data_IF_157178881770
#
_entry.id   IF_157178881770
#
_cell.length_a   1.000
_cell.length_b   1.000
_cell.length_c   1.000
_cell.angle_alpha   90.00
_cell.angle_beta   90.00
_cell.angle_gamma   90.00
#
_symmetry.space_group_name_H-M   'P 1'
#
loop_
_entity.id
_entity.type
_entity.pdbx_description
1 polymer ?
#
# COMPACT_ATOMS: atom_id res chain seq x y z
N UNK A 1 -1.03 -6.55 -30.40
CA UNK A 1 -0.65 -8.15 -29.42
C UNK A 1 0.76 -6.92 -29.06
N UNK A 2 1.48 -7.64 -28.34
CA UNK A 2 2.61 -6.65 -27.61
C UNK A 2 2.26 -6.57 -25.89
N UNK A 3 2.93 -5.31 -25.58
CA UNK A 3 3.12 -5.23 -23.68
C UNK A 3 1.21 -4.35 -23.84
N UNK A 4 0.31 -3.65 -24.18
CA UNK A 4 -0.51 -3.43 -24.55
C UNK A 4 -1.53 -4.26 -24.18
N UNK A 5 -1.65 -6.05 -24.58
CA UNK A 5 -2.27 -7.25 -24.17
C UNK A 5 -2.18 -7.61 -22.91
N UNK A 6 -0.97 -7.56 -22.06
CA UNK A 6 -0.64 -7.68 -20.91
C UNK A 6 -1.40 -7.14 -20.35
N UNK A 7 -2.09 -6.02 -19.89
CA UNK A 7 -2.44 -4.87 -19.11
C UNK A 7 -0.88 -4.42 -18.45
N UNK A 8 -1.64 -3.07 -17.80
CA UNK A 8 -0.31 -2.18 -17.39
C UNK A 8 -0.40 -2.81 -15.96
N UNK A 9 0.93 -2.95 -15.61
CA UNK A 9 0.75 -3.23 -13.58
C UNK A 9 0.75 -1.82 -12.48
N UNK A 10 0.88 -0.43 -13.61
CA UNK A 10 1.08 0.53 -12.86
C UNK A 10 -0.77 0.70 -12.45
N UNK A 11 -0.72 1.40 -11.40
CA UNK A 11 -1.95 2.00 -10.92
C UNK A 11 -1.85 3.62 -10.12
N UNK A 12 -0.69 3.69 -10.37
CA UNK A 12 -0.17 5.03 -9.82
C UNK A 12 1.11 4.90 -10.21
N UNK A 13 1.74 6.55 -10.09
CA UNK A 13 2.74 6.79 -10.64
C UNK A 13 3.45 8.38 -10.33
N UNK A 14 4.30 8.24 -9.37
CA UNK A 14 4.79 9.49 -8.66
C UNK A 14 6.44 9.81 -9.50
N UNK A 15 6.34 11.15 -10.53
CA UNK A 15 7.65 11.07 -10.89
C UNK A 15 7.94 12.96 -10.83
N UNK A 16 9.05 13.36 -11.26
CA UNK A 16 10.49 12.51 -11.45
C UNK A 16 10.97 12.41 -9.70
N UNK A 17 11.59 11.09 -10.10
CA UNK A 17 12.36 10.18 -8.70
C UNK A 17 13.35 11.27 -8.39
N UNK A 18 13.84 12.28 -8.82
CA UNK A 18 15.10 12.80 -8.42
C UNK A 18 14.83 14.03 -7.54
N UNK A 19 15.83 13.72 -5.92
CA UNK A 19 15.62 14.54 -5.04
C UNK A 19 15.85 16.11 -5.74
N UNK A 20 16.36 16.03 -6.58
CA UNK A 20 17.45 17.79 -6.80
C UNK A 20 15.97 18.46 -7.64
N UNK A 21 15.30 17.57 -8.38
CA UNK A 21 14.11 17.65 -9.16
C UNK A 21 12.93 17.97 -8.53
N UNK A 22 12.55 17.20 -7.54
CA UNK A 22 11.89 17.50 -6.35
C UNK A 22 11.66 18.99 -5.63
N UNK A 23 13.10 18.90 -4.83
CA UNK A 23 12.93 20.46 -4.46
C UNK A 23 13.02 21.66 -5.16
N UNK A 24 13.31 21.36 -6.86
CA UNK A 24 12.90 22.36 -7.40
C UNK A 24 12.32 22.85 -8.42
N UNK A 25 11.20 21.49 -8.44
CA UNK A 25 10.14 22.16 -9.80
C UNK A 25 8.75 21.07 -9.05
N UNK A 26 9.13 20.52 -8.15
CA UNK A 26 8.25 19.30 -6.83
C UNK A 26 8.13 18.01 -7.95
N UNK A 27 6.95 17.33 -7.68
CA UNK A 27 6.02 15.81 -8.30
C UNK A 27 4.93 15.92 -8.66
N UNK A 28 5.15 15.11 -9.51
CA UNK A 28 3.32 14.62 -9.94
C UNK A 28 3.19 13.49 -9.53
N UNK A 29 1.76 13.13 -9.08
CA UNK A 29 1.28 11.99 -8.84
C UNK A 29 0.19 12.16 -9.23
N UNK A 30 0.01 10.72 -10.31
CA UNK A 30 -1.18 10.42 -11.15
C UNK A 30 -1.52 9.00 -11.09
N UNK A 31 -2.58 9.01 -10.46
CA UNK A 31 -3.70 7.75 -10.45
C UNK A 31 -4.48 7.29 -11.70
N UNK A 32 -5.07 6.52 -12.23
CA UNK A 32 -5.67 5.83 -13.21
C UNK A 32 -6.78 5.38 -12.44
N UNK A 33 -7.56 6.17 -12.52
CA UNK A 33 -9.25 5.98 -11.20
C UNK A 33 -9.58 4.59 -12.10
N UNK A 34 -9.83 4.64 -13.80
CA UNK A 34 -10.40 3.58 -14.55
C UNK A 34 -9.93 2.34 -14.35
N UNK A 35 -8.80 2.13 -14.42
CA UNK A 35 -7.57 1.49 -14.36
C UNK A 35 -7.71 0.56 -12.96
N UNK A 36 -7.70 1.59 -11.83
CA UNK A 36 -7.75 0.79 -10.77
C UNK A 36 -9.35 0.43 -10.23
N UNK A 37 -10.33 0.71 -11.00
CA UNK A 37 -11.74 0.42 -10.49
C UNK A 37 -12.03 -0.55 -11.02
N UNK A 38 -11.17 -0.88 -12.25
CA UNK A 38 -11.41 -2.57 -13.38
C UNK A 38 -10.59 -3.35 -12.35
N UNK A 39 -9.58 -3.00 -11.90
CA UNK A 39 -8.46 -3.80 -11.13
C UNK A 39 -9.14 -3.86 -9.69
N UNK A 40 -9.78 -3.29 -8.84
CA UNK A 40 -10.77 -3.48 -7.66
C UNK A 40 -11.63 -4.25 -7.78
N UNK A 41 -12.48 -4.46 -9.14
CA UNK A 41 -13.69 -5.45 -9.16
C UNK A 41 -13.39 -6.56 -9.54
N UNK A 42 -12.20 -6.72 -10.80
CA UNK A 42 -11.51 -8.20 -11.14
C UNK A 42 -11.08 -8.60 -10.36
N UNK A 43 -9.99 -8.36 -9.63
CA UNK A 43 -9.18 -8.91 -8.85
C UNK A 43 -9.22 -8.91 -7.03
N UNK A 44 -9.64 -7.34 -6.69
CA UNK A 44 -9.34 -6.72 -5.19
C UNK A 44 -10.76 -7.38 -4.32
N UNK A 45 -11.83 -7.50 -4.93
CA UNK A 45 -13.22 -8.42 -4.62
C UNK A 45 -13.11 -9.33 -4.92
N UNK A 46 -13.01 -10.49 -5.95
CA UNK A 46 -12.68 -11.97 -6.00
C UNK A 46 -11.83 -12.46 -4.92
N UNK A 47 -10.45 -11.76 -4.52
CA UNK A 47 -9.92 -12.33 -3.53
C UNK A 47 -10.02 -12.14 -2.15
N UNK A 48 -10.57 -10.78 -2.07
CA UNK A 48 -11.30 -10.69 -0.51
C UNK A 48 -12.18 -11.74 -0.13
N UNK A 49 -13.16 -12.18 -1.16
CA UNK A 49 -14.11 -13.35 -0.78
C UNK A 49 -13.65 -14.25 -0.45
N UNK A 50 -12.49 -14.65 -0.64
CA UNK A 50 -11.98 -15.97 -0.65
C UNK A 50 -10.99 -16.16 0.73
N UNK A 51 -10.06 -14.89 1.06
CA UNK A 51 -9.30 -14.80 2.04
C UNK A 51 -9.62 -14.25 3.55
N UNK A 52 -10.39 -13.09 3.17
CA UNK A 52 -11.22 -12.31 4.53
C UNK A 52 -12.75 -12.64 4.99
N UNK A 53 -12.42 -12.40 5.72
CA UNK A 53 -13.75 -12.68 6.82
C UNK A 53 -15.16 -12.42 6.28
N UNK A 54 -16.13 -13.01 6.44
CA UNK A 54 -17.40 -12.99 5.75
C UNK A 54 -18.03 -11.41 6.01
N UNK A 55 -18.01 -11.28 7.14
CA UNK A 55 -18.24 -10.17 8.57
C UNK A 55 -17.45 -9.11 8.32
N UNK A 56 -16.25 -9.13 7.52
CA UNK A 56 -15.62 -7.95 7.35
C UNK A 56 -15.37 -7.35 5.91
N UNK A 57 -15.92 -8.30 5.11
CA UNK A 57 -16.12 -8.14 3.88
C UNK A 57 -16.84 -6.94 3.08
N UNK A 58 -18.04 -6.14 3.93
CA UNK A 58 -18.71 -4.98 3.77
C UNK A 58 -17.37 -4.07 3.84
N UNK A 59 -16.30 -4.18 4.31
CA UNK A 59 -15.23 -3.05 4.12
C UNK A 59 -14.17 -2.86 3.21
N UNK A 60 -14.65 -4.05 2.10
CA UNK A 60 -13.57 -3.96 0.86
C UNK A 60 -14.65 -2.85 -0.07
N UNK A 61 -13.92 -1.74 -0.02
CA UNK A 61 -14.34 -0.61 -0.34
C UNK A 61 -13.62 -0.21 -1.59
N UNK A 62 -14.08 0.32 -2.96
CA UNK A 62 -12.97 1.09 -3.48
C UNK A 62 -12.54 2.59 -3.52
N UNK A 63 -13.01 3.15 -3.01
CA UNK A 63 -12.74 4.36 -2.08
C UNK A 63 -11.77 4.31 -1.38
N UNK A 64 -11.75 3.62 0.04
CA UNK A 64 -10.57 2.93 0.36
C UNK A 64 -9.12 2.49 -0.30
N UNK A 65 -9.65 1.80 -1.66
CA UNK A 65 -8.65 1.10 -2.43
C UNK A 65 -8.00 2.37 -3.25
N UNK A 66 -8.49 2.99 -3.33
CA UNK A 66 -8.42 4.71 -4.12
C UNK A 66 -7.23 4.97 -2.90
N UNK A 67 -7.31 5.83 -1.91
CA UNK A 67 -7.18 6.42 -1.23
C UNK A 67 -5.60 5.55 -0.46
N UNK A 68 -5.74 4.13 -0.44
CA UNK A 68 -4.61 3.89 -0.03
C UNK A 68 -3.44 4.11 -0.94
N UNK A 69 -3.93 3.89 -2.05
CA UNK A 69 -2.74 3.92 -2.89
C UNK A 69 -2.57 5.60 -3.47
N UNK A 70 -3.27 6.63 -2.82
CA UNK A 70 -2.80 8.02 -2.97
C UNK A 70 -1.71 8.41 -1.69
N UNK A 71 -2.34 7.77 -0.84
CA UNK A 71 -1.65 8.11 0.41
C UNK A 71 0.13 7.49 0.32
N UNK A 72 0.10 6.03 0.23
CA UNK A 72 0.88 5.75 -0.20
C UNK A 72 1.99 6.41 -1.77
N UNK A 73 1.29 6.57 -2.39
CA UNK A 73 2.57 8.20 -3.46
C UNK A 73 2.45 9.16 -2.33
N UNK A 74 1.89 9.39 -1.58
CA UNK A 74 2.16 11.05 -0.78
C UNK A 74 3.14 10.32 0.25
N UNK A 75 3.35 9.57 0.69
CA UNK A 75 4.45 8.99 1.74
C UNK A 75 5.65 8.79 1.41
N UNK A 76 5.96 8.72 0.07
CA UNK A 76 7.17 8.26 -0.51
C UNK A 76 8.32 9.75 -0.36
N UNK A 77 6.99 10.79 -0.19
CA UNK A 77 7.97 12.27 -0.29
C UNK A 77 7.95 12.58 1.03
N UNK A 78 7.20 11.56 2.04
CA UNK A 78 7.61 11.37 3.30
C UNK A 78 8.79 10.81 4.26
N UNK A 79 9.07 10.97 5.64
CA UNK A 79 10.64 10.37 6.26
C UNK A 79 11.69 11.41 5.70
N UNK A 80 12.56 10.81 6.77
CA UNK A 80 13.89 10.73 6.81
C UNK A 80 14.52 10.72 5.47
N UNK A 81 15.59 11.59 4.87
CA UNK A 81 16.40 11.65 3.55
C UNK A 81 17.90 11.26 3.82
N UNK A 82 18.43 11.28 5.38
CA UNK A 82 19.68 11.44 5.70
C UNK A 82 19.26 10.35 7.09
N UNK A 83 20.40 9.69 7.17
CA UNK A 83 20.85 8.57 8.35
C UNK A 83 20.77 9.63 9.93
N UNK A 84 20.13 9.24 10.80
CA UNK A 84 20.57 10.30 12.13
C UNK A 84 21.60 10.94 12.43
N UNK A 85 22.77 10.20 11.94
CA UNK A 85 23.94 11.06 12.16
C UNK A 85 24.37 12.18 10.80
N UNK A 86 23.53 12.08 9.83
CA UNK A 86 23.21 13.29 8.91
C UNK A 86 24.76 13.24 8.02
N UNK A 87 25.47 11.86 7.86
CA UNK A 87 26.43 11.88 7.15
C UNK A 87 26.28 11.23 5.87
N UNK A 88 25.24 10.57 5.41
CA UNK A 88 24.86 9.57 4.65
C UNK A 88 23.42 9.58 3.99
N UNK A 89 22.74 9.86 2.85
CA UNK A 89 21.74 9.54 2.37
C UNK A 89 21.17 7.89 3.33
N UNK A 90 20.02 8.34 3.49
CA UNK A 90 19.13 6.85 3.49
C UNK A 90 18.92 5.17 2.73
N UNK A 91 19.35 6.27 1.59
CA UNK A 91 19.14 5.00 0.35
C UNK A 91 20.52 4.36 0.47
N UNK A 92 22.00 4.93 0.16
CA UNK A 92 23.07 4.72 0.59
C UNK A 92 23.27 3.61 1.50
N UNK A 93 22.75 3.68 2.95
CA UNK A 93 22.69 3.53 4.09
C UNK A 93 22.12 1.51 3.80
N UNK A 94 20.94 1.84 2.90
CA UNK A 94 20.02 0.83 2.88
C UNK A 94 20.75 -0.22 2.12
N UNK A 95 21.55 0.37 0.81
CA UNK A 95 22.01 -0.20 0.08
C UNK A 95 20.72 -1.05 -0.58
N UNK A 96 20.99 -2.46 -0.74
CA UNK A 96 19.97 -3.61 -1.58
C UNK A 96 18.57 -3.84 -1.23
N UNK A 97 18.73 -3.08 0.28
CA UNK A 97 16.89 -2.92 1.19
C UNK A 97 16.58 -1.50 1.01
N UNK A 98 17.32 -0.90 0.68
CA UNK A 98 16.62 0.79 0.17
C UNK A 98 15.00 0.48 -0.04
N UNK A 99 14.80 -0.33 -1.69
CA UNK A 99 13.77 -0.28 -2.17
C UNK A 99 12.54 -0.90 -1.56
N UNK A 100 12.59 -2.28 -0.59
CA UNK A 100 12.00 -2.82 -0.26
C UNK A 100 11.56 -2.06 1.01
N UNK A 101 12.26 -1.70 1.73
CA UNK A 101 11.50 -0.92 3.34
C UNK A 101 11.25 0.77 3.09
N UNK A 102 11.71 1.23 1.22
CA UNK A 102 10.79 2.63 1.04
C UNK A 102 9.47 2.17 0.70
N UNK A 103 9.20 0.83 0.12
CA UNK A 103 7.87 0.62 -0.10
C UNK A 103 6.99 0.40 1.03
N UNK A 104 7.67 -0.54 2.38
CA UNK A 104 6.87 -0.89 3.52
C UNK A 104 6.21 0.70 3.85
N UNK A 105 8.05 1.68 4.65
CA UNK A 105 7.44 2.56 4.67
C UNK A 105 6.01 3.46 3.76
N UNK A 106 5.75 3.75 2.54
CA UNK A 106 5.15 3.73 1.92
C UNK A 106 3.63 3.64 2.16
N UNK A 107 3.45 2.23 2.27
CA UNK A 107 2.61 1.88 2.64
C UNK A 107 2.01 2.04 3.92
N UNK A 108 2.57 2.08 5.38
CA UNK A 108 2.28 2.00 6.67
C UNK A 108 2.33 3.49 7.04
N UNK A 109 3.39 4.51 6.44
CA UNK A 109 3.01 5.97 6.38
C UNK A 109 1.25 6.35 5.42
N UNK A 110 1.02 6.01 4.56
CA UNK A 110 0.30 6.35 4.00
C UNK A 110 -1.07 5.73 4.87
N UNK A 111 -1.09 4.78 5.64
CA UNK A 111 -2.22 4.40 6.13
C UNK A 111 -2.41 5.08 7.51
N UNK A 112 -1.43 5.38 7.91
CA UNK A 112 -1.34 6.37 9.17
C UNK A 112 -1.48 7.86 8.90
N UNK A 113 -1.49 8.04 7.73
CA UNK A 113 -1.47 10.13 7.62
C UNK A 113 -3.15 9.77 7.11
N UNK A 114 -3.93 8.40 6.51
CA UNK A 114 -5.17 8.57 6.48
C UNK A 114 -5.76 8.46 7.98
N UNK A 115 -5.14 8.09 8.47
CA UNK A 115 -6.12 7.87 10.10
C UNK A 115 -5.19 9.26 10.87
N UNK A 116 -4.84 9.69 11.01
CA UNK A 116 -4.71 11.22 11.46
C UNK A 116 -5.33 12.09 10.81
N UNK A 117 -5.51 11.77 9.59
CA UNK A 117 -6.55 12.94 9.17
C UNK A 117 -8.07 13.07 9.38
N UNK A 118 -8.46 11.33 9.59
CA UNK A 118 -10.06 11.36 10.09
C UNK A 118 -9.85 12.01 11.33
N UNK A 119 -8.92 11.15 12.07
CA UNK A 119 -9.00 11.88 13.25
C UNK A 119 -8.94 13.86 13.97
N UNK A 120 -8.38 14.00 12.68
CA UNK A 120 -8.23 15.37 12.67
C UNK A 120 -9.71 15.95 12.18
N UNK A 121 -10.59 15.45 12.13
CA UNK A 121 -11.82 15.81 10.62
C UNK A 121 -11.48 16.00 9.88
N UNK A 122 -10.59 16.19 9.47
CA UNK A 122 -10.02 16.84 8.06
C UNK A 122 -10.90 15.95 6.51
N UNK A 123 -10.62 14.27 7.09
CA UNK A 123 -11.18 13.33 6.08
C UNK A 123 -12.91 12.78 7.10
N UNK A 124 -13.65 13.16 6.81
CA UNK A 124 -15.15 13.09 7.23
C UNK A 124 -16.12 11.80 7.26
N UNK A 125 -16.68 11.46 8.07
CA UNK A 125 -17.29 10.03 7.98
C UNK A 125 -16.74 8.99 7.78
N UNK A 126 -15.56 8.73 7.74
CA UNK A 126 -14.45 7.40 7.67
C UNK A 126 -15.18 6.05 8.65
N UNK A 127 -15.07 4.94 8.32
CA UNK A 127 -14.83 3.79 8.93
C UNK A 127 -13.31 3.35 8.30
N UNK A 128 -12.26 3.44 9.25
CA UNK A 128 -10.96 3.02 9.48
C UNK A 128 -11.05 1.94 8.55
N UNK A 129 -11.89 0.97 9.04
CA UNK A 129 -11.85 -0.38 8.93
C UNK A 129 -11.99 -0.68 7.04
N UNK A 130 -12.49 0.08 6.53
CA UNK A 130 -12.46 0.37 5.42
C UNK A 130 -11.07 0.44 4.72
N UNK A 131 -10.20 0.70 4.95
CA UNK A 131 -8.94 1.27 4.65
C UNK A 131 -7.50 0.22 5.15
N UNK A 132 -8.19 -0.72 6.12
CA UNK A 132 -7.31 -1.49 6.77
C UNK A 132 -7.69 -2.69 5.97
N UNK A 133 -8.88 -3.39 5.85
CA UNK A 133 -9.32 -4.61 5.70
C UNK A 133 -8.86 -4.53 3.84
N UNK A 134 -9.15 -3.58 3.19
CA UNK A 134 -8.76 -3.43 1.54
C UNK A 134 -7.60 -3.42 1.95
N UNK A 135 -6.76 -2.59 2.75
CA UNK A 135 -5.06 -3.07 2.49
C UNK A 135 -4.89 -4.55 2.42
N UNK A 136 -5.46 -5.24 3.31
CA UNK A 136 -5.06 -6.48 3.52
C UNK A 136 -5.16 -7.35 2.49
N UNK A 137 -6.19 -6.97 1.75
CA UNK A 137 -6.89 -7.28 0.49
C UNK A 137 -6.00 -7.54 -0.72
N UNK A 138 -5.42 -6.17 -0.41
CA UNK A 138 -4.22 -5.08 -1.71
C UNK A 138 -3.28 -5.90 -1.63
N UNK A 139 -2.50 -6.75 -0.36
CA UNK A 139 -1.38 -7.49 -0.04
C UNK A 139 -1.73 -8.73 -0.99
N UNK A 140 -2.80 -9.13 -0.12
CA UNK A 140 -3.19 -10.71 -1.15
C UNK A 140 -3.03 -10.38 -2.86
N UNK A 141 -3.88 -9.23 -3.40
CA UNK A 141 -3.12 -9.52 -4.48
C UNK A 141 -2.50 -9.05 -5.48
N UNK A 142 -1.93 -8.74 -4.46
CA UNK A 142 -0.12 -8.54 -5.08
C UNK A 142 0.81 -9.34 -4.56
N UNK A 143 0.75 -10.30 -4.11
CA UNK A 143 1.64 -11.60 -3.55
C UNK A 143 1.89 -12.30 -5.29
N UNK A 144 0.73 -12.26 -6.12
CA UNK A 144 0.92 -13.05 -7.69
C UNK A 144 2.37 -12.01 -8.09
N UNK A 145 2.26 -10.89 -7.72
CA UNK A 145 3.99 -10.63 -8.41
C UNK A 145 5.82 -11.44 -7.55
N UNK A 146 5.25 -11.90 -7.03
CA UNK A 146 6.45 -12.84 -6.03
C UNK A 146 6.97 -12.05 -5.01
N UNK A 147 7.98 -12.70 -3.98
CA UNK A 147 8.44 -12.32 -2.87
C UNK A 147 9.84 -11.61 -3.32
N UNK A 148 10.22 -11.65 -4.97
CA UNK A 148 11.34 -11.77 -4.73
C UNK A 148 11.44 -9.35 -5.61
N UNK A 149 10.28 -9.35 -5.51
CA UNK A 149 10.03 -7.73 -5.90
C UNK A 149 10.36 -6.80 -4.78
N UNK A 150 10.02 -5.69 -4.90
CA UNK A 150 10.51 -4.86 -3.68
C UNK A 150 8.97 -4.89 -2.95
N UNK A 151 7.85 -4.44 -3.61
CA UNK A 151 6.99 -4.80 -3.04
C UNK A 151 6.31 -5.97 -2.26
N UNK A 152 6.42 -6.99 -2.92
CA UNK A 152 6.65 -8.47 -2.58
C UNK A 152 7.51 -8.59 -1.16
N UNK A 153 8.88 -8.32 -1.50
CA UNK A 153 9.21 -8.07 0.34
C UNK A 153 8.65 -7.58 1.44
N UNK A 154 8.35 -6.26 0.74
CA UNK A 154 7.70 -5.11 1.66
C UNK A 154 6.53 -6.12 2.36
N UNK A 155 5.31 -6.56 1.45
CA UNK A 155 4.10 -7.29 1.77
C UNK A 155 4.31 -8.03 2.85
N UNK A 156 5.61 -8.77 2.43
CA UNK A 156 5.77 -9.83 3.58
C UNK A 156 6.52 -9.61 5.20
N UNK A 157 7.02 -9.16 4.75
CA UNK A 157 7.53 -7.83 6.20
C UNK A 157 6.14 -7.63 7.48
N UNK A 158 5.24 -6.83 6.49
CA UNK A 158 4.29 -6.42 6.88
C UNK A 158 3.23 -7.30 7.39
N UNK A 159 3.48 -8.32 6.24
CA UNK A 159 1.99 -9.07 7.07
C UNK A 159 2.43 -10.28 8.04
N UNK A 160 3.91 -10.60 8.01
CA UNK A 160 4.50 -11.16 9.15
C UNK A 160 4.24 -10.53 10.45
N UNK A 161 4.53 -9.26 10.49
CA UNK A 161 4.45 -8.18 11.66
C UNK A 161 2.87 -8.07 11.86
N UNK A 162 1.77 -7.94 11.51
CA UNK A 162 0.75 -8.34 11.44
C UNK A 162 0.22 -9.02 12.30
N UNK A 163 0.71 -10.38 11.77
CA UNK A 163 0.21 -11.66 12.17
C UNK A 163 0.62 -11.61 13.63
N UNK A 164 2.04 -11.40 13.82
CA UNK A 164 3.09 -11.27 15.47
C UNK A 164 2.51 -10.75 16.34
N UNK A 165 2.13 -9.54 16.18
CA UNK A 165 1.09 -8.25 16.75
C UNK A 165 -0.69 -8.67 17.44
N UNK A 166 -0.55 -9.59 16.43
CA UNK A 166 -2.21 -9.79 16.27
C UNK A 166 -3.46 -9.22 15.56
N UNK A 167 -2.76 -7.86 15.01
CA UNK A 167 -3.60 -7.18 14.27
C UNK A 167 -4.27 -7.78 13.03
N UNK A 168 -3.64 -9.13 12.62
CA UNK A 168 -4.25 -10.00 11.32
C UNK A 168 -4.37 -11.07 12.29
N UNK A 169 -5.49 -12.42 12.20
CA UNK A 169 -5.75 -13.44 12.96
C UNK A 169 -5.85 -14.23 11.75
N UNK A 170 -6.07 -15.48 11.85
CA UNK A 170 -6.32 -16.72 11.09
C UNK A 170 -7.09 -17.86 11.42
N UNK A 171 -8.39 -17.69 10.78
CA UNK A 171 -9.67 -18.80 11.60
C UNK A 171 -8.98 -20.16 11.19
N UNK A 172 -7.84 -21.32 11.66
CA UNK A 172 -7.58 -22.45 11.13
C UNK A 172 -9.10 -23.10 10.37
N UNK A 173 -10.19 -22.83 11.05
CA UNK A 173 -11.07 -24.33 9.93
C UNK A 173 -11.18 -23.83 8.86
N UNK A 174 -12.14 -22.13 8.95
CA UNK A 174 -12.37 -21.88 7.83
C UNK A 174 -11.12 -21.28 6.93
N UNK A 175 -10.05 -20.82 7.48
CA UNK A 175 -9.15 -20.50 6.41
C UNK A 175 -8.82 -19.07 6.41
N UNK A 176 -10.18 -17.92 6.81
CA UNK A 176 -10.28 -16.41 6.94
C UNK A 176 -9.17 -16.15 7.68
N UNK A 177 -8.87 -14.70 7.17
CA UNK A 177 -8.14 -13.49 8.03
C UNK A 177 -9.11 -12.69 8.31
N UNK A 178 -9.19 -12.42 9.96
CA UNK A 178 -9.70 -11.13 10.31
C UNK A 178 -8.58 -10.10 10.56
N UNK A 179 -9.13 -8.87 10.88
CA UNK A 179 -8.62 -7.85 10.56
C UNK A 179 -9.13 -7.01 11.84
N UNK A 180 -8.37 -6.71 12.97
CA UNK A 180 -8.44 -6.23 14.30
C UNK A 180 -8.22 -4.72 14.75
#
# INVERSE_FOLDING_TARGET
>A
AGDCNAGSKNIAINLPNDPRVHAAKGSRKLQLKNSMQAKFDKMVVPIARLVIDPEQQKHIRFDAFFENTMFHEVAHGLGVKYTLQGNQDVRGALKDNYTSIEEGKADILGLFCITKLAEWGVIQNKDLMDNYVTFIAGIFRSCRFGAASAHGKANMMQFAHFIESGAITRDADKGYYTID
#
